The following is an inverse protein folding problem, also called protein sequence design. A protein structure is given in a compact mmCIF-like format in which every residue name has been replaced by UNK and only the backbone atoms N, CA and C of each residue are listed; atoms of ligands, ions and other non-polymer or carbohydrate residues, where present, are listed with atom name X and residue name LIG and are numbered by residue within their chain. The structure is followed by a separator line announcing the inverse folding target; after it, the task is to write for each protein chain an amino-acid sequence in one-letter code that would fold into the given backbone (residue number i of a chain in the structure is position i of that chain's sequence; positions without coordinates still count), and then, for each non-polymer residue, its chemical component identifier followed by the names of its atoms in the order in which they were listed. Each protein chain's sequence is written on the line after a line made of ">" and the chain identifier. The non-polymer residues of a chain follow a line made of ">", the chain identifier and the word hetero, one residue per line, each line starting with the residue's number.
data_IF_166729965825
#
_entry.id   IF_166729965825
#
_cell.length_a   1.000
_cell.length_b   1.000
_cell.length_c   1.000
_cell.angle_alpha   90.00
_cell.angle_beta   90.00
_cell.angle_gamma   90.00
#
_symmetry.space_group_name_H-M   'P 1'
#
loop_
_entity.id
_entity.type
_entity.pdbx_description
1 polymer ?
#
# COMPACT_ATOMS: atom_id res chain seq x y z
N UNK A 1 -73.03 5.49 22.64
CA UNK A 1 -72.19 4.16 22.99
C UNK A 1 -71.87 3.62 21.99
N UNK A 2 -70.52 2.74 22.73
CA UNK A 2 -69.75 2.24 22.02
C UNK A 2 -69.18 2.34 20.69
N UNK A 3 -68.11 1.78 20.43
CA UNK A 3 -66.92 1.40 21.13
C UNK A 3 -65.19 1.59 20.51
N UNK A 4 -63.92 1.66 21.52
CA UNK A 4 -62.99 1.24 21.17
C UNK A 4 -62.16 0.85 19.55
N UNK A 5 -61.48 1.69 19.34
CA UNK A 5 -59.45 0.89 20.22
C UNK A 5 -59.17 0.57 18.28
N UNK A 6 -58.41 1.03 17.36
CA UNK A 6 -57.45 0.49 16.97
C UNK A 6 -55.71 0.88 17.05
N UNK A 7 -55.08 -0.13 18.18
CA UNK A 7 -54.29 0.10 18.31
C UNK A 7 -53.30 -1.27 17.31
N UNK A 8 -52.73 -0.17 16.00
CA UNK A 8 -51.78 -1.15 15.50
C UNK A 8 -50.38 -0.51 15.51
N UNK A 9 -49.78 -1.24 16.34
CA UNK A 9 -48.32 -1.34 16.93
C UNK A 9 -47.37 -1.13 15.63
N UNK A 10 -47.14 0.46 15.39
CA UNK A 10 -45.93 0.55 14.18
C UNK A 10 -44.66 0.28 14.96
N UNK A 11 -43.74 0.08 15.39
CA UNK A 11 -42.30 -0.12 16.24
C UNK A 11 -42.15 -1.63 16.35
N UNK A 12 -42.16 -2.40 15.21
CA UNK A 12 -41.25 -3.86 14.98
C UNK A 12 -40.26 -3.47 14.31
N UNK A 13 -39.25 -2.16 14.35
CA UNK A 13 -38.09 -2.88 13.31
C UNK A 13 -37.17 -2.01 15.24
N UNK A 14 -37.01 -2.77 16.09
CA UNK A 14 -35.63 -3.31 16.89
C UNK A 14 -34.93 -3.76 16.07
N UNK A 15 -34.08 -2.93 15.44
CA UNK A 15 -32.84 -2.97 14.61
C UNK A 15 -31.96 -3.93 15.78
N UNK A 16 -32.01 -5.64 15.44
CA UNK A 16 -30.50 -6.16 16.10
C UNK A 16 -29.60 -5.49 15.68
N UNK A 17 -28.84 -4.56 16.22
CA UNK A 17 -27.61 -3.77 16.18
C UNK A 17 -26.97 -5.28 16.76
N UNK A 18 -26.68 -6.06 15.80
CA UNK A 18 -25.29 -6.91 16.00
C UNK A 18 -24.25 -6.47 16.86
N UNK A 19 -24.43 -7.15 17.96
CA UNK A 19 -22.68 -6.80 18.53
C UNK A 19 -21.64 -7.03 17.38
N UNK A 20 -20.85 -6.23 17.09
CA UNK A 20 -19.84 -6.43 16.18
C UNK A 20 -18.57 -6.47 17.32
N UNK A 21 -18.39 -6.80 18.22
CA UNK A 21 -16.93 -6.97 19.31
C UNK A 21 -16.04 -6.14 18.79
N UNK A 22 -15.31 -5.09 18.88
CA UNK A 22 -14.44 -4.40 18.73
C UNK A 22 -13.29 -4.95 19.16
N UNK A 23 -12.68 -5.99 18.12
CA UNK A 23 -11.35 -6.71 17.77
C UNK A 23 -10.40 -5.57 17.82
N UNK A 24 -9.85 -4.81 18.73
CA UNK A 24 -9.39 -3.62 19.01
C UNK A 24 -8.18 -4.57 19.64
N UNK A 25 -7.31 -5.29 18.36
CA UNK A 25 -5.91 -6.33 18.50
C UNK A 25 -5.15 -4.53 18.57
N UNK A 26 -4.95 -4.21 19.60
CA UNK A 26 -3.80 -2.92 19.64
C UNK A 26 -2.53 -3.79 19.14
N UNK A 27 -2.31 -4.06 18.18
CA UNK A 27 -0.97 -4.02 17.50
C UNK A 27 0.33 -3.63 18.30
N UNK A 28 0.53 -4.31 19.52
CA UNK A 28 1.58 -4.19 20.33
C UNK A 28 3.13 -3.35 19.67
N UNK A 29 3.50 -2.14 19.68
CA UNK A 29 4.51 -1.97 19.01
C UNK A 29 5.61 -2.55 18.99
N UNK A 30 6.07 -3.56 18.09
CA UNK A 30 7.45 -3.95 18.06
C UNK A 30 8.21 -3.37 17.98
N UNK A 31 9.66 -3.67 18.32
CA UNK A 31 10.75 -3.14 17.98
C UNK A 31 12.16 -4.19 17.39
N UNK A 32 13.22 -3.65 17.08
CA UNK A 32 14.11 -4.53 16.24
C UNK A 32 14.27 -6.13 17.66
N UNK A 33 14.73 -5.60 18.58
CA UNK A 33 14.96 -6.87 19.85
C UNK A 33 13.74 -8.21 19.63
N UNK A 34 12.43 -7.48 19.30
CA UNK A 34 11.73 -8.75 19.26
C UNK A 34 11.74 -9.46 17.87
N UNK A 35 12.83 -9.52 16.70
CA UNK A 35 13.47 -9.72 15.81
C UNK A 35 14.73 -10.92 16.01
N UNK A 36 14.53 -11.95 15.68
CA UNK A 36 15.80 -12.53 15.84
C UNK A 36 16.71 -12.50 14.73
N UNK A 37 16.25 -12.63 13.79
CA UNK A 37 17.09 -11.80 12.59
C UNK A 37 16.61 -10.65 12.01
N UNK A 38 17.73 -9.68 10.90
CA UNK A 38 17.16 -8.73 10.26
C UNK A 38 15.92 -9.18 9.27
N UNK A 39 16.10 -10.29 8.27
CA UNK A 39 15.37 -10.51 7.75
C UNK A 39 13.89 -10.51 7.91
N UNK A 40 13.61 -11.21 8.84
CA UNK A 40 12.65 -11.18 9.95
C UNK A 40 11.89 -9.58 10.61
N UNK A 41 12.91 -9.20 10.54
CA UNK A 41 12.27 -7.86 10.59
C UNK A 41 12.19 -6.53 9.46
N UNK A 42 12.60 -6.96 8.44
CA UNK A 42 12.64 -6.39 7.07
C UNK A 42 11.30 -6.58 6.52
N UNK A 43 10.81 -7.90 6.82
CA UNK A 43 9.76 -8.86 5.81
C UNK A 43 8.70 -8.21 6.96
N UNK A 44 8.40 -7.84 8.51
CA UNK A 44 7.68 -7.48 8.79
C UNK A 44 7.21 -6.09 8.54
N UNK A 45 8.59 -5.36 8.53
CA UNK A 45 8.48 -4.26 8.06
C UNK A 45 7.97 -3.42 6.67
N UNK A 46 7.81 -4.40 5.81
CA UNK A 46 7.29 -4.02 4.86
C UNK A 46 6.07 -4.67 4.29
N UNK A 47 5.71 -5.42 5.45
CA UNK A 47 4.19 -6.22 4.52
C UNK A 47 3.34 -5.14 5.81
N UNK A 48 3.88 -4.57 6.75
CA UNK A 48 3.26 -3.31 7.29
C UNK A 48 3.17 -1.99 6.44
N UNK A 49 3.70 -1.76 5.15
CA UNK A 49 4.04 -0.71 4.44
C UNK A 49 5.08 -0.04 5.07
N UNK A 50 6.19 -0.35 5.09
CA UNK A 50 7.54 0.20 6.10
C UNK A 50 8.06 0.63 4.54
N UNK A 51 8.51 1.76 4.45
CA UNK A 51 9.75 2.64 3.36
C UNK A 51 10.29 3.54 3.96
N UNK A 52 11.03 4.45 3.21
CA UNK A 52 11.96 5.76 3.57
C UNK A 52 10.70 6.88 4.24
N UNK A 53 9.64 6.66 3.88
CA UNK A 53 8.69 7.00 4.18
C UNK A 53 7.61 7.28 5.26
N UNK A 54 7.25 6.25 5.52
CA UNK A 54 6.84 5.26 6.38
C UNK A 54 7.34 4.48 7.17
N UNK A 55 8.00 5.37 8.93
CA UNK A 55 9.05 4.13 9.66
C UNK A 55 7.81 3.64 10.23
N UNK A 56 8.19 2.50 10.00
CA UNK A 56 6.65 0.94 10.97
C UNK A 56 7.70 0.80 12.02
N UNK A 57 6.77 1.16 13.28
CA UNK A 57 7.01 0.86 14.86
C UNK A 57 8.67 1.49 15.10
N UNK A 58 8.72 2.78 14.75
CA UNK A 58 10.28 2.90 14.38
C UNK A 58 11.43 2.37 14.29
N UNK A 59 11.52 1.05 13.35
CA UNK A 59 12.44 -0.17 13.39
C UNK A 59 12.94 0.38 11.99
N UNK A 60 13.42 1.62 11.47
CA UNK A 60 14.09 2.11 10.13
C UNK A 60 14.05 3.58 10.58
N UNK A 61 15.10 3.87 11.73
CA UNK A 61 15.39 5.14 12.38
C UNK A 61 15.72 6.05 11.60
N UNK A 62 17.26 5.71 10.43
CA UNK A 62 17.39 7.00 9.55
C UNK A 62 17.12 7.08 8.69
N UNK A 63 15.60 6.05 8.26
CA UNK A 63 14.73 6.22 6.60
C UNK A 63 15.36 6.18 5.76
N UNK A 64 16.01 4.94 5.39
CA UNK A 64 16.77 4.49 4.42
C UNK A 64 15.81 3.16 3.65
N UNK A 65 14.73 2.74 4.21
CA UNK A 65 14.13 1.68 4.14
C UNK A 65 14.28 0.14 4.55
N UNK A 66 15.51 0.33 5.25
CA UNK A 66 16.10 -1.12 5.59
C UNK A 66 16.05 -1.22 7.49
N UNK A 67 14.88 -1.72 7.80
CA UNK A 67 14.56 -1.83 9.25
C UNK A 67 15.45 -2.86 9.96
N UNK A 68 16.00 -2.30 11.26
CA UNK A 68 17.11 -2.94 12.35
C UNK A 68 18.01 -3.35 11.97
N UNK A 69 18.88 -2.64 11.29
CA UNK A 69 19.92 -2.86 10.48
C UNK A 69 20.99 -3.38 11.74
N UNK A 70 21.01 -3.24 12.56
CA UNK A 70 22.11 -3.62 14.09
C UNK A 70 21.90 -5.11 13.84
N UNK A 71 20.81 -6.00 13.47
CA UNK A 71 20.41 -7.47 13.81
C UNK A 71 21.11 -7.80 12.86
N UNK A 72 21.45 -9.26 13.60
CA UNK A 72 22.49 -10.82 13.13
C UNK A 72 21.34 -11.06 11.29
N UNK A 73 22.44 -11.17 10.31
CA UNK A 73 22.01 -11.39 9.03
C UNK A 73 21.81 -9.96 8.01
N UNK A 74 22.29 -8.74 8.64
CA UNK A 74 21.81 -7.85 8.45
C UNK A 74 22.63 -7.76 6.49
N UNK A 75 21.65 -7.28 5.74
CA UNK A 75 22.16 -7.16 4.20
C UNK A 75 22.26 -5.38 3.38
N UNK A 76 23.33 -4.96 3.86
CA UNK A 76 23.40 -3.39 3.16
C UNK A 76 23.17 -3.21 1.96
N UNK A 77 23.38 -4.31 0.80
CA UNK A 77 22.88 -4.48 -0.69
C UNK A 77 21.41 -5.07 -0.88
N UNK A 78 20.66 -5.18 0.16
CA UNK A 78 19.17 -5.28 0.11
C UNK A 78 18.29 -4.44 -0.35
N UNK A 79 17.53 -4.74 -1.81
CA UNK A 79 16.76 -3.91 -2.44
C UNK A 79 15.13 -3.93 -2.13
N UNK A 80 14.89 -3.42 -1.33
CA UNK A 80 13.03 -3.50 -0.99
C UNK A 80 12.45 -4.15 -2.11
N UNK A 81 11.79 -5.18 -2.55
CA UNK A 81 10.95 -5.53 -3.40
C UNK A 81 9.95 -4.87 -4.02
N UNK A 82 9.99 -4.18 -3.04
CA UNK A 82 8.36 -3.18 -3.34
C UNK A 82 9.10 -1.33 -3.61
N UNK A 83 9.98 -1.35 -4.18
CA UNK A 83 10.83 0.12 -4.31
C UNK A 83 11.28 -0.20 -5.69
N UNK A 84 10.04 -0.27 -6.33
CA UNK A 84 9.97 -0.45 -7.84
C UNK A 84 10.13 1.90 -8.49
N UNK A 85 11.21 1.87 -9.04
CA UNK A 85 11.46 2.99 -9.84
C UNK A 85 11.45 3.15 -11.62
N UNK A 86 11.25 4.42 -12.00
CA UNK A 86 11.64 4.16 -13.35
C UNK A 86 12.53 3.33 -14.15
N UNK A 87 13.70 3.10 -13.51
CA UNK A 87 14.79 2.61 -13.82
C UNK A 87 14.84 0.97 -13.51
N UNK A 88 13.72 0.85 -12.99
CA UNK A 88 13.39 -1.02 -12.83
C UNK A 88 12.48 -1.65 -13.68
N UNK A 89 12.20 -0.42 -14.70
CA UNK A 89 11.63 -1.25 -15.86
C UNK A 89 12.11 -1.28 -17.24
N UNK A 90 12.36 -1.86 -18.10
CA UNK A 90 13.01 -1.76 -19.34
C UNK A 90 12.18 -1.21 -20.54
N UNK A 91 11.07 -1.08 -20.43
CA UNK A 91 9.94 0.03 -20.84
C UNK A 91 8.94 0.89 -20.51
N UNK A 92 8.40 1.48 -20.84
CA UNK A 92 7.61 2.77 -20.75
C UNK A 92 6.34 1.70 -20.44
N UNK A 93 6.27 0.98 -21.33
CA UNK A 93 4.39 0.11 -21.08
C UNK A 93 4.78 -0.63 -19.84
N UNK A 94 5.91 -1.18 -18.98
CA UNK A 94 6.10 -1.96 -18.50
C UNK A 94 5.79 -1.47 -17.33
N UNK A 95 6.34 -0.27 -17.30
CA UNK A 95 6.46 0.74 -15.95
C UNK A 95 4.74 1.31 -15.71
N UNK A 96 3.86 1.45 -17.09
CA UNK A 96 2.69 2.02 -16.86
C UNK A 96 1.74 1.00 -16.29
N UNK A 97 1.86 -0.64 -16.92
CA UNK A 97 1.34 -1.27 -16.44
C UNK A 97 1.54 -1.65 -14.63
N UNK A 98 2.70 -1.50 -14.48
CA UNK A 98 2.87 -1.43 -12.78
C UNK A 98 2.13 -0.43 -12.03
N UNK A 99 2.57 0.70 -12.38
CA UNK A 99 1.60 1.74 -12.14
C UNK A 99 0.32 1.65 -11.57
N UNK A 100 -0.85 1.20 -13.39
CA UNK A 100 -2.09 0.98 -12.64
C UNK A 100 -2.45 -0.09 -11.91
N UNK A 101 -1.65 -1.12 -12.29
CA UNK A 101 -2.18 -2.50 -11.23
C UNK A 101 -1.92 -2.11 -9.86
N UNK A 102 -1.05 -1.20 -9.46
CA UNK A 102 -1.11 -0.76 -8.29
C UNK A 102 -2.14 0.18 -7.69
N UNK A 103 -2.75 1.08 -8.56
CA UNK A 103 -3.94 1.85 -8.31
C UNK A 103 -3.41 3.23 -8.84
N UNK A 104 -2.19 3.25 -9.64
CA UNK A 104 -1.79 4.46 -9.94
C UNK A 104 -2.13 5.35 -10.89
N UNK A 105 -2.55 6.57 -10.89
CA UNK A 105 -3.54 7.27 -11.58
C UNK A 105 -3.19 9.00 -11.43
N UNK A 106 -3.56 9.92 -12.11
CA UNK A 106 -3.14 11.53 -11.85
C UNK A 106 -3.64 11.92 -10.43
N UNK A 107 -4.13 11.27 -9.60
CA UNK A 107 -4.36 11.89 -8.16
C UNK A 107 -3.50 10.54 -6.94
N UNK A 108 -2.95 9.60 -7.37
CA UNK A 108 -2.11 8.80 -6.36
C UNK A 108 -0.77 8.39 -7.35
N UNK A 109 0.35 9.03 -6.95
CA UNK A 109 1.31 8.72 -7.70
C UNK A 109 2.32 7.40 -7.02
N UNK A 110 1.75 6.15 -7.70
CA UNK A 110 2.41 4.96 -6.64
C UNK A 110 4.25 5.35 -6.71
N UNK A 111 4.63 4.69 -6.05
CA UNK A 111 6.10 4.54 -6.37
C UNK A 111 6.60 6.11 -6.50
N UNK A 112 6.06 7.03 -7.07
CA UNK A 112 6.88 8.04 -7.47
C UNK A 112 6.95 7.71 -8.82
N UNK A 113 6.31 7.22 -9.76
CA UNK A 113 6.46 6.94 -11.24
C UNK A 113 5.89 7.84 -11.82
N UNK A 114 4.70 8.77 -11.59
CA UNK A 114 4.17 9.53 -12.14
C UNK A 114 4.09 11.09 -11.62
N UNK A 115 5.44 11.57 -11.61
CA UNK A 115 6.13 12.84 -10.65
C UNK A 115 4.96 14.26 -10.98
N UNK A 116 4.79 14.26 -12.64
CA UNK A 116 3.40 15.56 -13.14
C UNK A 116 2.73 15.12 -12.49
N UNK A 117 2.04 14.16 -12.48
CA UNK A 117 0.07 13.52 -11.90
C UNK A 117 -0.19 13.99 -13.28
N UNK A 118 0.25 13.32 -13.94
CA UNK A 118 -0.44 13.43 -15.49
C UNK A 118 -1.42 12.39 -16.11
N UNK A 119 -0.96 10.70 -14.85
CA UNK A 119 -1.40 10.16 -15.45
C UNK A 119 -0.66 8.48 -16.13
N UNK A 120 0.76 9.47 -15.89
CA UNK A 120 1.58 8.78 -17.40
C UNK A 120 2.69 8.29 -16.55
N UNK A 121 2.80 7.31 -16.17
CA UNK A 121 3.95 6.88 -15.24
C UNK A 121 5.22 6.83 -16.38
N UNK A 122 6.91 7.18 -15.60
CA UNK A 122 8.28 6.71 -16.45
C UNK A 122 8.06 7.25 -17.60
N UNK A 123 7.33 8.08 -18.17
CA UNK A 123 7.60 8.73 -19.76
C UNK A 123 8.86 9.23 -19.96
N UNK A 124 10.21 8.94 -19.39
CA UNK A 124 11.29 8.90 -20.11
C UNK A 124 11.91 7.56 -20.13
N UNK A 125 10.94 6.62 -19.98
CA UNK A 125 11.42 5.24 -20.55
C UNK A 125 11.18 4.60 -21.69
N UNK A 126 11.84 3.88 -22.73
CA UNK A 126 12.10 3.39 -23.95
C UNK A 126 10.76 3.12 -24.20
N UNK A 127 10.43 3.82 -25.25
CA UNK A 127 8.75 3.48 -26.05
C UNK A 127 7.71 3.83 -25.46
N UNK A 128 8.09 5.31 -24.57
CA UNK A 128 7.30 6.10 -23.97
C UNK A 128 6.94 7.11 -25.64
N UNK A 129 5.33 7.09 -25.77
CA UNK A 129 5.32 7.93 -27.35
C UNK A 129 3.52 9.13 -26.72
N UNK A 130 3.98 10.10 -26.47
CA UNK A 130 3.06 10.94 -26.23
C UNK A 130 1.59 11.20 -26.68
N UNK A 131 1.55 10.79 -27.60
CA UNK A 131 0.16 10.21 -28.19
C UNK A 131 -0.75 8.91 -28.04
N UNK A 132 -0.54 8.18 -26.88
CA UNK A 132 -0.97 7.16 -26.25
C UNK A 132 -1.35 6.13 -27.38
N UNK A 133 -0.97 5.99 -28.46
CA UNK A 133 -0.88 4.53 -29.07
C UNK A 133 0.65 3.12 -29.28
N UNK A 134 0.15 2.20 -28.33
CA UNK A 134 1.26 1.66 -28.14
C UNK A 134 1.75 0.89 -29.57
N UNK A 135 2.97 1.22 -29.20
CA UNK A 135 3.49 1.04 -30.51
C UNK A 135 4.44 -0.24 -30.44
N UNK A 136 4.32 -1.31 -29.24
CA UNK A 136 4.45 -2.64 -29.87
C UNK A 136 3.53 -3.66 -30.05
N UNK A 137 2.58 -3.10 -30.92
CA UNK A 137 1.58 -3.86 -32.29
C UNK A 137 1.65 -3.66 -33.30
N UNK A 138 2.49 -3.31 -33.69
CA UNK A 138 2.80 -3.19 -35.65
C UNK A 138 4.04 -4.21 -35.44
N UNK A 139 3.73 -5.21 -35.77
CA UNK A 139 4.02 -6.49 -36.77
C UNK A 139 3.18 -7.96 -36.91
#
# INVERSE_FOLDING_TARGET
>A
MKRLSGLFIVVAFLFSFYLVPPDISSAANKNCKDFKTWKDAQTYFEIKGGSKKNNIDGLDRDHDGLACESNKGFNKNYRNPNDFTCKNFATWKAAQDFFEKRGGSKKKNVNGLDPDHDGLACETNKGFNKNHKNLNNSK
#
